data_IF_748817986357
#
_entry.id   IF_748817986357
#
_cell.length_a   1.000
_cell.length_b   1.000
_cell.length_c   1.000
_cell.angle_alpha   90.00
_cell.angle_beta   90.00
_cell.angle_gamma   90.00
#
_symmetry.space_group_name_H-M   'P 1'
#
loop_
_entity.id
_entity.type
_entity.pdbx_description
1 polymer ?
#
# COMPACT_ATOMS: atom_id res chain seq x y z
N UNK A 1 -19.58 -0.70 -15.74
CA UNK A 1 -19.32 -2.29 -15.96
C UNK A 1 -20.68 -2.77 -15.63
N UNK A 2 -21.49 -2.23 -14.44
CA UNK A 2 -22.56 -2.86 -13.68
C UNK A 2 -23.79 -3.01 -14.86
N UNK A 3 -24.22 -2.15 -16.02
CA UNK A 3 -25.49 -2.06 -15.83
C UNK A 3 -25.77 -3.70 -17.51
N UNK A 4 -24.72 -4.37 -17.55
CA UNK A 4 -24.69 -5.47 -18.60
C UNK A 4 -24.92 -6.87 -17.55
N UNK A 5 -25.10 -6.86 -16.47
CA UNK A 5 -25.33 -8.07 -15.49
C UNK A 5 -26.91 -8.10 -15.01
N UNK A 6 -27.10 -7.08 -14.89
CA UNK A 6 -28.71 -7.03 -14.55
C UNK A 6 -30.06 -7.22 -15.93
N UNK A 7 -29.97 -6.67 -17.14
CA UNK A 7 -29.99 -7.01 -18.54
C UNK A 7 -30.40 -8.89 -18.66
N UNK A 8 -29.53 -9.52 -18.20
CA UNK A 8 -29.28 -10.88 -18.38
C UNK A 8 -30.59 -11.65 -17.47
N UNK A 9 -30.62 -11.50 -16.87
CA UNK A 9 -31.68 -11.95 -15.46
C UNK A 9 -33.20 -11.96 -15.86
N UNK A 10 -34.11 -11.06 -16.29
CA UNK A 10 -34.97 -10.82 -16.86
C UNK A 10 -35.45 -11.44 -18.15
N UNK A 11 -34.25 -11.75 -18.86
CA UNK A 11 -34.64 -12.73 -20.08
C UNK A 11 -34.88 -13.86 -19.58
N UNK A 12 -34.22 -14.38 -18.78
CA UNK A 12 -34.15 -15.64 -18.33
C UNK A 12 -35.33 -16.47 -17.82
N UNK A 13 -35.97 -15.63 -17.02
CA UNK A 13 -36.93 -15.31 -16.13
C UNK A 13 -38.30 -15.49 -17.02
N UNK A 14 -38.00 -14.94 -17.83
CA UNK A 14 -39.68 -14.70 -19.16
C UNK A 14 -39.90 -15.67 -19.87
N UNK A 15 -38.37 -16.51 -20.57
CA UNK A 15 -38.25 -17.56 -21.36
C UNK A 15 -38.99 -19.07 -20.49
N UNK A 16 -38.22 -18.89 -18.67
CA UNK A 16 -39.07 -20.08 -18.24
C UNK A 16 -40.66 -20.02 -17.58
N UNK A 17 -41.30 -19.01 -17.33
CA UNK A 17 -42.67 -19.04 -17.56
C UNK A 17 -43.50 -19.42 -18.67
N UNK A 18 -42.94 -19.27 -19.92
CA UNK A 18 -43.70 -19.45 -21.29
C UNK A 18 -43.25 -21.04 -21.54
N UNK A 19 -42.10 -21.68 -21.21
CA UNK A 19 -42.05 -22.71 -20.91
C UNK A 19 -42.96 -24.15 -19.91
N UNK A 20 -43.40 -23.14 -18.77
CA UNK A 20 -43.93 -23.88 -17.92
C UNK A 20 -45.57 -23.95 -18.34
N UNK A 21 -46.19 -22.65 -19.39
CA UNK A 21 -47.35 -22.20 -19.66
C UNK A 21 -47.90 -23.46 -20.66
N UNK A 22 -46.52 -23.69 -21.70
CA UNK A 22 -46.89 -24.72 -22.62
C UNK A 22 -46.81 -26.14 -22.79
N UNK A 23 -45.99 -26.68 -21.26
CA UNK A 23 -46.21 -28.18 -20.31
C UNK A 23 -47.64 -28.07 -19.91
N UNK A 24 -48.07 -27.19 -19.08
CA UNK A 24 -49.62 -26.81 -18.48
C UNK A 24 -50.42 -26.94 -19.69
N UNK A 25 -50.38 -26.58 -21.04
CA UNK A 25 -51.44 -26.83 -22.08
C UNK A 25 -50.94 -28.11 -22.58
N UNK A 26 -50.98 -28.62 -22.72
CA UNK A 26 -49.87 -30.13 -23.35
C UNK A 26 -50.56 -31.18 -22.19
N UNK A 27 -50.69 -30.95 -20.88
CA UNK A 27 -51.38 -31.65 -19.98
C UNK A 27 -53.00 -31.75 -20.28
N UNK A 28 -53.68 -30.53 -20.76
CA UNK A 28 -54.59 -30.74 -20.71
C UNK A 28 -55.54 -30.81 -22.18
N UNK A 29 -54.54 -31.47 -23.37
CA UNK A 29 -55.26 -31.87 -24.59
C UNK A 29 -55.31 -33.76 -24.60
N UNK A 30 -54.76 -34.35 -23.46
CA UNK A 30 -54.97 -35.67 -23.72
C UNK A 30 -55.82 -36.56 -22.72
N UNK A 31 -57.14 -36.15 -22.31
CA UNK A 31 -58.28 -36.73 -21.85
C UNK A 31 -58.80 -37.79 -22.78
N UNK A 32 -58.25 -38.39 -23.37
CA UNK A 32 -59.17 -39.67 -23.27
C UNK A 32 -59.44 -40.09 -22.03
N UNK A 33 -60.45 -40.83 -21.75
CA UNK A 33 -61.13 -41.37 -20.37
C UNK A 33 -59.80 -42.49 -19.92
N UNK A 34 -59.17 -42.60 -19.34
CA UNK A 34 -57.92 -43.18 -18.78
C UNK A 34 -58.60 -44.57 -18.24
N UNK A 35 -58.84 -45.73 -18.77
CA UNK A 35 -59.17 -46.76 -18.12
C UNK A 35 -58.63 -46.82 -17.17
N UNK A 36 -59.07 -47.36 -16.26
CA UNK A 36 -58.51 -47.74 -14.82
C UNK A 36 -57.43 -48.89 -14.98
N UNK A 37 -57.93 -49.71 -15.83
CA UNK A 37 -57.01 -50.88 -16.09
C UNK A 37 -55.86 -50.30 -17.18
N UNK A 38 -55.80 -49.45 -17.88
CA UNK A 38 -54.90 -49.34 -19.04
C UNK A 38 -53.99 -48.45 -17.91
N UNK A 39 -53.78 -47.90 -16.77
CA UNK A 39 -53.14 -47.42 -15.87
C UNK A 39 -52.53 -48.42 -14.85
N UNK A 40 -53.60 -48.95 -14.87
CA UNK A 40 -52.81 -50.61 -13.82
C UNK A 40 -51.87 -51.54 -14.45
N UNK A 41 -52.19 -51.71 -15.75
CA UNK A 41 -50.89 -52.08 -16.64
C UNK A 41 -49.87 -51.22 -16.80
N UNK A 42 -49.80 -49.85 -16.74
CA UNK A 42 -49.21 -49.17 -17.48
C UNK A 42 -47.87 -48.81 -16.13
N UNK A 43 -48.38 -48.83 -14.79
CA UNK A 43 -47.86 -49.27 -13.41
C UNK A 43 -47.18 -50.69 -12.87
N UNK A 44 -48.31 -51.49 -13.18
CA UNK A 44 -48.18 -53.38 -13.30
C UNK A 44 -47.97 -53.34 -14.77
N UNK A 45 -46.51 -53.05 -15.20
CA UNK A 45 -46.28 -53.64 -16.78
C UNK A 45 -46.14 -55.16 -16.21
N UNK A 46 -45.77 -56.00 -17.41
CA UNK A 46 -45.41 -57.43 -17.81
C UNK A 46 -44.07 -57.62 -16.68
N UNK A 47 -43.92 -58.32 -15.63
CA UNK A 47 -42.70 -58.68 -15.39
C UNK A 47 -41.85 -59.10 -16.12
N UNK A 48 -40.76 -58.52 -15.99
CA UNK A 48 -39.61 -59.31 -16.90
C UNK A 48 -38.68 -59.99 -16.47
N UNK A 49 -38.71 -61.47 -17.35
CA UNK A 49 -37.87 -62.47 -16.26
C UNK A 49 -36.75 -61.97 -15.73
N UNK A 50 -36.64 -62.95 -14.54
CA UNK A 50 -35.06 -62.01 -13.51
C UNK A 50 -35.34 -60.98 -13.24
N UNK A 51 -36.37 -59.99 -13.06
CA UNK A 51 -36.70 -58.71 -12.53
C UNK A 51 -37.24 -58.77 -11.67
N UNK A 52 -37.60 -59.25 -10.35
CA UNK A 52 -38.47 -59.41 -9.22
C UNK A 52 -38.77 -57.76 -8.86
N UNK A 53 -39.90 -57.33 -8.66
CA UNK A 53 -40.18 -55.89 -8.09
C UNK A 53 -39.69 -55.98 -6.89
N UNK A 54 -39.07 -56.08 -6.04
CA UNK A 54 -38.67 -55.67 -4.15
C UNK A 54 -39.26 -54.38 -4.08
N UNK A 55 -39.93 -54.54 -2.95
CA UNK A 55 -39.87 -53.29 -1.54
C UNK A 55 -38.19 -52.99 -1.41
N UNK A 56 -37.33 -52.25 -1.72
CA UNK A 56 -36.34 -51.64 -1.09
C UNK A 56 -35.67 -50.62 -1.66
N UNK A 57 -34.81 -49.87 -1.74
CA UNK A 57 -33.92 -49.15 -2.73
C UNK A 57 -33.68 -49.43 -3.78
N UNK A 58 -34.19 -49.85 -5.11
CA UNK A 58 -34.02 -50.06 -6.20
C UNK A 58 -33.22 -49.72 -7.09
N UNK A 59 -32.43 -49.86 -8.25
CA UNK A 59 -31.68 -49.52 -8.74
C UNK A 59 -31.57 -48.16 -8.96
N UNK A 60 -30.28 -47.52 -7.92
CA UNK A 60 -30.37 -45.92 -8.05
C UNK A 60 -30.48 -45.87 -9.42
N UNK A 61 -31.14 -44.67 -10.28
CA UNK A 61 -30.78 -44.19 -11.14
C UNK A 61 -29.49 -43.10 -11.33
N UNK A 62 -28.46 -44.09 -12.10
CA UNK A 62 -27.32 -43.17 -11.92
C UNK A 62 -27.00 -41.80 -12.62
N UNK A 63 -28.02 -40.72 -12.66
CA UNK A 63 -28.17 -39.76 -14.03
C UNK A 63 -28.73 -38.96 -12.94
N UNK A 64 -28.07 -38.28 -11.43
CA UNK A 64 -29.15 -37.13 -10.67
C UNK A 64 -27.81 -36.44 -10.33
N UNK A 65 -26.91 -37.05 -10.21
CA UNK A 65 -25.51 -36.59 -10.01
C UNK A 65 -24.62 -35.80 -11.06
N UNK A 66 -24.27 -34.65 -11.21
CA UNK A 66 -23.08 -34.39 -12.27
C UNK A 66 -22.23 -34.69 -12.81
N UNK A 67 -22.00 -35.08 -14.03
CA UNK A 67 -21.21 -35.51 -14.87
C UNK A 67 -20.00 -35.81 -13.97
N UNK A 68 -19.11 -36.48 -13.50
CA UNK A 68 -17.50 -36.05 -13.05
C UNK A 68 -16.65 -36.54 -14.32
N UNK A 69 -15.62 -35.56 -14.26
CA UNK A 69 -15.21 -35.87 -15.22
C UNK A 69 -14.03 -37.08 -15.33
N UNK A 70 -13.72 -37.11 -16.56
CA UNK A 70 -13.47 -38.59 -16.44
C UNK A 70 -11.82 -38.40 -15.86
N UNK A 71 -10.74 -39.31 -15.78
CA UNK A 71 -9.67 -39.59 -15.81
C UNK A 71 -8.70 -39.04 -16.73
N UNK A 72 -8.69 -38.86 -17.51
CA UNK A 72 -8.12 -37.69 -18.53
C UNK A 72 -8.39 -36.62 -18.70
N UNK A 73 -9.71 -36.27 -18.61
CA UNK A 73 -10.04 -34.44 -18.47
C UNK A 73 -9.35 -34.12 -16.96
N UNK A 74 -9.52 -34.96 -15.82
CA UNK A 74 -9.26 -34.46 -14.78
C UNK A 74 -6.96 -34.39 -14.90
N UNK A 75 -6.44 -35.47 -15.40
CA UNK A 75 -5.14 -35.12 -15.90
C UNK A 75 -4.43 -34.22 -17.00
N UNK A 76 -5.35 -33.70 -17.57
CA UNK A 76 -5.05 -32.51 -18.69
C UNK A 76 -5.65 -31.23 -17.84
N UNK A 77 -6.71 -31.40 -17.07
CA UNK A 77 -6.86 -30.04 -16.21
C UNK A 77 -5.81 -29.80 -15.52
N UNK A 78 -5.41 -30.80 -14.47
CA UNK A 78 -4.10 -30.72 -13.48
C UNK A 78 -3.01 -30.40 -14.07
N UNK A 79 -2.37 -30.78 -15.48
CA UNK A 79 -1.49 -30.12 -16.20
C UNK A 79 -1.71 -28.55 -16.42
N UNK A 80 -2.58 -28.48 -17.08
CA UNK A 80 -3.00 -27.08 -17.33
C UNK A 80 -2.96 -26.25 -15.82
N UNK A 81 -3.19 -26.87 -14.83
CA UNK A 81 -3.43 -25.54 -13.77
C UNK A 81 -1.46 -25.51 -13.41
N UNK A 82 -1.26 -26.42 -13.33
CA UNK A 82 0.39 -26.69 -13.02
C UNK A 82 1.38 -25.72 -13.92
N UNK A 83 1.38 -25.64 -15.14
CA UNK A 83 1.64 -24.65 -16.21
C UNK A 83 1.06 -23.22 -15.34
N UNK A 84 0.25 -22.83 -15.36
CA UNK A 84 -0.61 -21.29 -14.62
C UNK A 84 0.83 -21.08 -13.55
N UNK A 85 0.40 -22.14 -12.44
CA UNK A 85 1.42 -21.89 -10.98
C UNK A 85 2.53 -21.44 -11.26
N UNK A 86 3.14 -22.45 -12.48
CA UNK A 86 5.03 -22.27 -12.47
C UNK A 86 4.87 -20.86 -13.18
N UNK A 87 3.76 -20.25 -13.81
CA UNK A 87 3.92 -18.61 -14.55
C UNK A 87 3.77 -17.97 -13.88
N UNK A 88 3.08 -18.17 -12.47
CA UNK A 88 2.65 -17.20 -11.55
C UNK A 88 3.73 -17.15 -10.76
N UNK A 89 4.28 -18.20 -10.21
CA UNK A 89 5.55 -18.19 -9.07
C UNK A 89 6.58 -17.58 -9.88
N UNK A 90 6.97 -17.44 -11.24
CA UNK A 90 7.89 -17.07 -11.84
C UNK A 90 7.87 -15.45 -11.97
N UNK A 91 6.21 -14.87 -12.05
CA UNK A 91 6.37 -13.55 -11.50
C UNK A 91 6.07 -13.07 -10.48
N UNK A 92 5.38 -13.92 -9.38
CA UNK A 92 5.52 -13.58 -8.13
C UNK A 92 7.35 -13.34 -8.22
N UNK A 93 8.17 -14.27 -8.15
CA UNK A 93 10.09 -13.78 -7.99
C UNK A 93 10.07 -12.74 -8.79
N UNK A 94 9.48 -12.44 -9.33
CA UNK A 94 10.17 -11.35 -10.47
C UNK A 94 9.46 -10.01 -9.62
N UNK A 95 8.29 -9.89 -9.13
CA UNK A 95 7.98 -8.48 -8.39
C UNK A 95 8.80 -8.80 -6.54
N UNK A 96 9.12 -9.62 -6.20
CA UNK A 96 9.93 -9.92 -4.77
C UNK A 96 11.15 -9.53 -4.95
N UNK A 97 12.00 -9.82 -6.43
CA UNK A 97 13.36 -9.53 -6.92
C UNK A 97 12.92 -7.49 -7.12
N UNK A 98 12.25 -6.99 -7.64
CA UNK A 98 11.84 -5.54 -7.81
C UNK A 98 11.41 -4.80 -6.65
N UNK A 99 10.63 -5.57 -5.30
CA UNK A 99 10.65 -4.58 -4.51
C UNK A 99 11.28 -4.62 -3.56
N UNK A 100 12.42 -6.08 -3.78
CA UNK A 100 13.44 -5.86 -2.85
C UNK A 100 14.34 -4.94 -3.10
N UNK A 101 15.11 -4.62 -4.66
CA UNK A 101 15.62 -3.61 -4.91
C UNK A 101 15.18 -1.97 -4.89
N UNK A 102 13.74 -1.96 -5.29
CA UNK A 102 13.19 -0.70 -4.44
C UNK A 102 13.39 -0.69 -3.23
N UNK A 103 13.16 -1.37 -2.23
CA UNK A 103 13.42 -1.38 -0.97
C UNK A 103 14.93 -1.02 -0.35
N UNK A 104 15.92 -1.47 -1.40
CA UNK A 104 17.41 -0.80 -1.06
C UNK A 104 17.60 0.21 -1.63
N UNK A 105 17.14 1.07 -2.74
CA UNK A 105 16.98 2.47 -3.35
C UNK A 105 16.66 2.76 -2.24
N UNK A 106 15.28 2.94 -1.79
CA UNK A 106 14.99 3.81 -0.82
C UNK A 106 15.83 3.89 0.66
N UNK A 107 15.87 2.98 1.00
CA UNK A 107 17.18 2.59 2.10
C UNK A 107 18.34 3.61 2.19
N UNK A 108 18.96 3.41 0.53
CA UNK A 108 20.35 4.39 0.22
C UNK A 108 20.13 5.76 0.25
N UNK A 109 18.74 6.23 -0.48
CA UNK A 109 18.02 7.39 -0.57
C UNK A 109 17.83 7.97 0.41
N UNK A 110 17.39 7.45 1.75
CA UNK A 110 17.45 8.06 3.04
C UNK A 110 18.55 7.69 3.62
N UNK A 111 19.40 6.88 3.63
CA UNK A 111 21.06 7.00 4.37
C UNK A 111 21.21 8.70 3.81
N UNK A 112 21.54 9.02 2.36
CA UNK A 112 22.11 10.35 1.65
C UNK A 112 21.51 11.28 2.25
N UNK A 113 20.65 11.13 2.36
CA UNK A 113 19.05 12.61 2.74
C UNK A 113 19.83 12.79 4.38
N UNK A 114 20.12 11.63 5.02
CA UNK A 114 20.26 11.77 6.78
C UNK A 114 21.74 12.44 6.75
N UNK A 115 22.84 11.79 5.81
CA UNK A 115 24.04 12.54 5.68
C UNK A 115 24.14 13.79 5.27
N UNK A 116 23.22 14.32 4.20
CA UNK A 116 23.49 15.82 3.72
C UNK A 116 22.88 16.59 4.73
N UNK A 117 21.58 15.99 5.68
CA UNK A 117 20.68 16.79 6.62
C UNK A 117 22.02 17.07 7.70
N UNK A 118 22.81 15.72 7.48
CA UNK A 118 23.77 16.09 9.36
C UNK A 118 24.90 17.21 8.31
N UNK A 119 25.37 17.00 7.62
CA UNK A 119 26.62 17.91 7.28
C UNK A 119 25.47 19.43 7.01
N UNK A 120 24.72 20.16 6.55
CA UNK A 120 23.98 20.99 6.71
C UNK A 120 24.31 21.45 7.87
N UNK A 121 23.61 20.55 8.93
CA UNK A 121 23.39 21.04 9.96
C UNK A 121 24.93 21.16 11.36
N UNK A 122 25.81 20.57 10.54
CA UNK A 122 27.46 20.90 10.66
C UNK A 122 27.80 22.20 10.67
N UNK A 123 27.54 22.20 9.43
CA UNK A 123 28.04 23.68 8.94
C UNK A 123 27.10 24.91 9.50
N UNK A 124 26.03 24.60 9.91
CA UNK A 124 25.02 25.60 10.37
C UNK A 124 25.65 25.89 12.32
N UNK A 125 25.79 24.94 12.32
CA UNK A 125 26.55 24.68 14.03
C UNK A 125 28.04 25.43 13.55
N UNK A 126 29.01 25.14 12.89
CA UNK A 126 29.70 25.76 12.59
C UNK A 126 29.91 27.10 12.08
N UNK A 127 29.08 27.98 11.49
CA UNK A 127 29.14 28.93 11.51
C UNK A 127 28.31 30.14 12.67
N UNK A 128 27.46 29.60 13.13
CA UNK A 128 26.82 30.16 14.34
C UNK A 128 28.39 29.92 15.54
N UNK A 129 29.36 29.10 15.41
CA UNK A 129 31.01 29.34 16.08
C UNK A 129 31.45 30.51 16.06
N UNK A 130 31.55 30.54 14.59
CA UNK A 130 32.57 31.71 14.26
C UNK A 130 31.84 32.70 14.58
N UNK A 131 30.69 33.00 14.29
CA UNK A 131 29.91 34.47 14.24
C UNK A 131 29.92 34.69 15.63
N UNK A 132 29.78 33.97 16.74
CA UNK A 132 30.20 34.28 17.94
C UNK A 132 31.51 34.75 18.45
N UNK A 133 32.69 33.87 17.74
CA UNK A 133 33.29 33.81 17.73
C UNK A 133 34.21 35.28 17.71
N UNK A 134 33.80 35.75 16.49
CA UNK A 134 33.65 37.07 15.81
C UNK A 134 33.19 38.29 16.76
N UNK A 135 31.88 38.00 16.72
CA UNK A 135 31.20 39.17 18.16
C UNK A 135 31.89 39.07 19.50
N UNK A 136 32.29 38.08 19.85
CA UNK A 136 33.56 38.63 20.88
C UNK A 136 35.04 38.77 20.80
N UNK A 137 35.50 39.07 19.27
CA UNK A 137 36.51 39.47 19.42
C UNK A 137 36.00 41.03 19.50
N UNK A 138 35.12 41.51 18.42
CA UNK A 138 34.76 42.30 18.09
C UNK A 138 34.14 43.28 19.53
N UNK A 139 33.83 42.95 20.33
CA UNK A 139 33.53 43.17 22.04
C UNK A 139 34.70 43.83 22.77
N UNK A 140 35.93 42.71 22.42
CA UNK A 140 37.04 42.76 23.26
C UNK A 140 37.74 43.75 22.62
N UNK A 141 37.81 44.09 21.23
CA UNK A 141 38.43 45.15 20.55
C UNK A 141 37.96 46.87 20.73
N UNK A 142 36.50 46.31 20.97
CA UNK A 142 35.71 47.78 21.38
C UNK A 142 36.30 48.15 22.94
N UNK A 143 36.56 47.05 23.70
CA UNK A 143 36.83 47.52 25.15
C UNK A 143 38.16 48.11 25.51
N UNK A 144 39.47 47.12 24.17
CA UNK A 144 40.91 47.88 24.27
C UNK A 144 40.69 49.19 24.05
N UNK A 145 39.78 49.86 22.82
CA UNK A 145 40.21 50.99 22.26
C UNK A 145 39.57 51.78 23.31
N UNK A 146 38.36 51.41 24.25
CA UNK A 146 38.06 52.23 25.39
C UNK A 146 39.15 52.44 26.76
N UNK A 147 39.48 51.26 27.07
CA UNK A 147 40.99 51.61 28.11
C UNK A 147 41.84 52.33 27.13
N UNK A 148 42.47 52.15 26.38
CA UNK A 148 43.28 53.02 25.58
C UNK A 148 43.25 54.83 25.64
N UNK A 149 41.63 54.55 25.09
CA UNK A 149 41.17 56.37 25.35
C UNK A 149 41.27 57.34 27.09
N UNK A 150 41.27 55.55 27.33
CA UNK A 150 41.14 56.38 29.42
C UNK A 150 42.77 56.38 29.76
N UNK A 151 43.33 55.59 29.07
CA UNK A 151 44.79 55.83 29.71
C UNK A 151 45.64 56.93 28.95
N UNK A 152 44.77 57.49 27.91
CA UNK A 152 45.44 58.65 26.54
C UNK A 152 45.11 60.00 27.62
N UNK A 153 43.51 59.95 27.92
CA UNK A 153 43.04 61.06 28.37
C UNK A 153 43.46 61.22 29.76
N UNK A 154 44.11 59.76 30.60
CA UNK A 154 44.84 60.06 31.92
C UNK A 154 46.03 60.58 31.89
N UNK A 155 47.08 59.86 30.87
CA UNK A 155 48.55 60.67 30.47
C UNK A 155 48.21 62.07 30.06
N UNK A 156 47.71 62.55 29.21
CA UNK A 156 47.09 63.97 28.45
C UNK A 156 46.95 65.04 30.03
N UNK A 157 45.92 64.38 31.08
CA UNK A 157 46.17 65.16 32.46
C UNK A 157 47.48 64.94 33.18
N UNK A 158 47.68 64.32 33.27
CA UNK A 158 49.23 63.74 33.94
C UNK A 158 50.13 65.12 33.48
N UNK A 159 50.35 65.27 31.91
CA UNK A 159 51.26 66.06 30.97
C UNK A 159 50.58 67.22 31.23
N UNK A 160 49.43 68.23 31.83
CA UNK A 160 48.95 69.27 32.17
C UNK A 160 49.20 69.61 33.64
N UNK A 161 49.15 68.87 34.59
CA UNK A 161 49.81 68.90 36.06
C UNK A 161 51.36 69.49 35.83
N UNK A 162 52.02 68.70 34.89
CA UNK A 162 53.25 68.78 35.25
C UNK A 162 53.72 70.49 34.26
N UNK A 163 53.03 70.36 33.53
CA UNK A 163 53.62 71.64 32.45
C UNK A 163 52.88 73.17 33.69
N UNK A 164 51.89 72.85 34.23
CA UNK A 164 51.67 73.90 35.60
C UNK A 164 52.34 73.80 36.62
N UNK A 165 52.82 73.05 37.01
CA UNK A 165 54.08 72.42 38.41
C UNK A 165 55.47 73.28 37.68
N UNK A 166 55.71 73.21 36.23
CA UNK A 166 56.97 73.85 36.40
C UNK A 166 56.84 75.15 36.03
N UNK A 167 55.83 75.39 35.39
CA UNK A 167 55.13 77.09 34.72
C UNK A 167 55.25 78.10 36.49
N UNK A 168 54.92 77.34 37.38
CA UNK A 168 55.26 77.98 39.00
C UNK A 168 56.49 77.97 39.49
N UNK A 169 57.16 77.24 38.78
CA UNK A 169 58.53 76.78 39.09
C UNK A 169 59.85 78.29 38.29
N UNK A 170 59.28 78.19 37.43
CA UNK A 170 59.96 79.37 36.83
C UNK A 170 59.44 80.88 37.07
N UNK A 171 58.04 80.87 37.56
CA UNK A 171 57.96 82.08 38.50
C UNK A 171 58.48 82.93 39.85
N UNK A 172 58.76 81.46 40.40
CA UNK A 172 59.52 81.71 41.38
C UNK A 172 60.94 81.87 41.34
N UNK A 173 61.50 81.68 40.36
CA UNK A 173 63.09 82.33 40.26
C UNK A 173 63.59 83.48 39.63
N UNK A 174 62.24 84.07 39.15
CA UNK A 174 62.57 85.61 38.88
C UNK A 174 62.58 86.56 40.11
N UNK A 175 62.19 86.26 41.02
CA UNK A 175 62.48 87.45 42.22
C UNK A 175 63.88 86.86 43.38
#
# INVERSE_FOLDING_TARGET
>A
MLNKFLKNTSKSSVCNQEKFEALSAQASESSTPIDEDEIYRQVIRPERHGRTRGYGLGTTPSSVFRATPGRIELTSQLQAANVRNEKLISKIEKLEKKMEEDKRERKEQMIEAMEEKRKKMEEDIQKKMEEKIQEEKRKMEDEKKKMEEQFQHDRRKMDMIVAFMDEMKGKNLQR
#
